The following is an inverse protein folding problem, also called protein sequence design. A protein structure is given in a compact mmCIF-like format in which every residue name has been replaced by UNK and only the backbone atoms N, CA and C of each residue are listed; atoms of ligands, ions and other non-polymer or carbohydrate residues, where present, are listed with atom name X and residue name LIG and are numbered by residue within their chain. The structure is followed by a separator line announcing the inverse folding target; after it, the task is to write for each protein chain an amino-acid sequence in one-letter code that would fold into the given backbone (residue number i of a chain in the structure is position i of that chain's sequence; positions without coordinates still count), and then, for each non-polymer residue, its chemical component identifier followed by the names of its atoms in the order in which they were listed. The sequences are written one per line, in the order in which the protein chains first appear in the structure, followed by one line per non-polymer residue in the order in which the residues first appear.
data_IF_183047938699
#
_entry.id   IF_183047938699
#
_cell.length_a   1.000
_cell.length_b   1.000
_cell.length_c   1.000
_cell.angle_alpha   90.00
_cell.angle_beta   90.00
_cell.angle_gamma   90.00
#
_symmetry.space_group_name_H-M   'P 1'
#
loop_
_entity.id
_entity.type
_entity.pdbx_description
1 polymer ?
#
# COMPACT_ATOMS: atom_id res chain seq x y z
N UNK A 1 4.26 6.39 28.77
CA UNK A 1 2.72 6.41 28.79
C UNK A 1 2.60 5.45 27.46
N UNK A 2 1.98 3.74 27.92
CA UNK A 2 2.12 3.34 26.77
C UNK A 2 0.51 3.36 26.13
N UNK A 3 0.31 3.01 25.10
CA UNK A 3 -0.89 2.75 24.59
C UNK A 3 -1.24 0.99 24.84
N UNK A 4 -2.54 0.71 25.55
CA UNK A 4 -2.72 -0.83 25.55
C UNK A 4 -3.71 -0.87 24.96
N UNK A 5 -4.76 -1.75 24.94
CA UNK A 5 -5.61 -2.18 23.95
C UNK A 5 -6.31 -3.58 25.20
N UNK A 6 -7.31 -2.80 26.17
CA UNK A 6 -7.97 -4.24 26.71
C UNK A 6 -9.33 -4.54 26.07
N UNK A 7 -8.84 -5.78 26.14
CA UNK A 7 -10.36 -6.78 25.45
C UNK A 7 -11.39 -7.37 26.73
N UNK A 8 -12.30 -7.15 26.91
CA UNK A 8 -12.86 -8.00 27.68
C UNK A 8 -14.33 -7.91 27.39
N UNK A 9 -15.56 -8.83 27.78
CA UNK A 9 -16.64 -9.60 27.46
C UNK A 9 -17.68 -8.68 28.63
N UNK A 10 -17.96 -8.44 27.96
CA UNK A 10 -19.43 -7.80 29.46
C UNK A 10 -21.02 -8.68 29.17
N UNK A 11 -21.96 -9.39 29.63
CA UNK A 11 -23.40 -9.82 29.60
C UNK A 11 -23.63 -8.83 29.57
N UNK A 12 -24.63 -8.67 28.67
CA UNK A 12 -25.71 -7.39 28.05
C UNK A 12 -27.18 -7.38 28.94
N UNK A 13 -26.50 -6.78 30.37
CA UNK A 13 -27.26 -5.90 31.32
C UNK A 13 -26.94 -4.77 31.28
N UNK A 14 -28.33 -4.06 32.36
CA UNK A 14 -28.30 -3.21 31.75
C UNK A 14 -27.24 -2.16 32.98
N UNK A 15 -26.09 -1.66 32.31
CA UNK A 15 -25.35 -0.24 33.07
C UNK A 15 -24.24 -1.14 33.54
N UNK A 16 -24.20 -2.45 32.84
CA UNK A 16 -22.70 -3.52 32.80
C UNK A 16 -21.38 -2.58 32.33
N UNK A 17 -21.43 -1.84 30.90
CA UNK A 17 -20.36 -1.33 30.66
C UNK A 17 -20.27 0.12 31.19
N UNK A 18 -21.18 0.61 31.95
CA UNK A 18 -20.89 2.56 32.84
C UNK A 18 -20.32 1.35 33.69
N UNK A 19 -20.24 0.49 34.63
CA UNK A 19 -19.73 -0.05 35.51
C UNK A 19 -18.34 -0.48 35.04
N UNK A 20 -18.22 -1.21 34.51
CA UNK A 20 -16.46 -1.13 34.09
C UNK A 20 -15.86 0.25 33.37
N UNK A 21 -16.21 1.11 32.79
CA UNK A 21 -15.74 2.07 32.05
C UNK A 21 -15.53 3.11 33.47
N UNK A 22 -16.23 2.77 34.53
CA UNK A 22 -16.07 3.78 35.95
C UNK A 22 -14.85 3.26 36.52
N UNK A 23 -14.44 2.02 36.13
CA UNK A 23 -12.95 1.82 37.02
C UNK A 23 -11.64 2.18 36.18
N UNK A 24 -11.92 2.52 35.06
CA UNK A 24 -11.20 4.04 34.43
C UNK A 24 -10.65 5.00 34.99
N UNK A 25 -12.21 5.62 34.80
CA UNK A 25 -11.78 7.14 35.57
C UNK A 25 -11.75 7.17 36.79
N UNK A 26 -11.93 6.18 37.92
CA UNK A 26 -11.44 5.82 39.19
C UNK A 26 -10.08 5.95 40.08
N UNK A 27 -9.30 4.94 38.49
CA UNK A 27 -8.00 4.93 38.17
C UNK A 27 -7.24 6.05 37.33
N UNK A 28 -8.04 7.36 37.31
CA UNK A 28 -7.25 7.90 36.02
C UNK A 28 -6.62 7.75 34.86
N UNK A 29 -7.21 6.68 34.42
CA UNK A 29 -6.60 5.89 33.14
C UNK A 29 -7.37 6.73 31.67
N UNK A 30 -7.14 7.31 30.90
CA UNK A 30 -7.53 8.03 29.63
C UNK A 30 -7.64 6.97 29.16
N UNK A 31 -8.92 7.14 28.24
CA UNK A 31 -9.58 6.32 27.32
C UNK A 31 -9.26 6.72 25.90
N UNK A 32 -8.96 6.25 24.77
CA UNK A 32 -8.72 6.96 23.30
C UNK A 32 -9.49 6.25 22.62
N UNK A 33 -9.84 5.63 22.76
CA UNK A 33 -10.66 4.67 22.17
C UNK A 33 -11.65 3.78 22.57
N UNK A 34 -12.90 3.49 22.75
CA UNK A 34 -14.04 2.38 22.99
C UNK A 34 -14.83 2.21 21.76
N UNK A 35 -14.90 0.59 21.24
CA UNK A 35 -15.70 -0.22 20.28
C UNK A 35 -15.91 -1.13 21.24
N UNK A 36 -17.55 -1.75 20.89
CA UNK A 36 -18.18 -2.49 21.43
C UNK A 36 -18.43 -3.60 20.55
N UNK A 37 -18.68 -5.05 20.32
CA UNK A 37 -18.91 -5.31 19.14
C UNK A 37 -19.48 -6.82 19.79
N UNK A 38 -20.43 -7.54 19.30
CA UNK A 38 -21.53 -8.89 19.88
C UNK A 38 -20.49 -10.14 19.71
N UNK A 39 -20.68 -10.51 20.56
CA UNK A 39 -19.26 -11.33 21.12
C UNK A 39 -19.50 -12.27 20.02
N UNK A 40 -18.64 -13.37 19.21
CA UNK A 40 -18.23 -13.99 18.58
C UNK A 40 -18.26 -15.74 19.26
N UNK A 41 -18.10 -15.39 20.54
CA UNK A 41 -17.82 -16.60 21.39
C UNK A 41 -19.26 -17.34 22.32
N UNK A 42 -20.14 -15.88 22.52
CA UNK A 42 -21.35 -16.14 23.33
C UNK A 42 -22.51 -15.00 22.79
N UNK A 43 -23.29 -15.60 22.70
CA UNK A 43 -24.53 -15.51 21.80
C UNK A 43 -25.41 -13.81 22.72
N UNK A 44 -25.12 -13.96 24.20
CA UNK A 44 -25.78 -13.33 25.36
C UNK A 44 -24.42 -11.94 25.63
N UNK A 45 -23.28 -12.09 25.04
CA UNK A 45 -22.26 -11.10 25.37
C UNK A 45 -21.80 -10.28 24.62
N UNK A 46 -21.00 -9.44 25.09
CA UNK A 46 -20.48 -7.98 24.19
C UNK A 46 -18.21 -8.09 24.65
N UNK A 47 -17.84 -8.00 23.43
CA UNK A 47 -16.83 -7.77 23.41
C UNK A 47 -16.36 -6.09 23.46
N UNK A 48 -15.95 -5.87 23.97
CA UNK A 48 -15.85 -4.43 24.68
C UNK A 48 -13.77 -4.01 24.70
N UNK A 49 -13.47 -3.24 23.67
CA UNK A 49 -11.99 -2.94 23.11
C UNK A 49 -11.86 -1.35 23.47
N UNK A 50 -11.19 -1.61 24.38
CA UNK A 50 -10.47 -0.28 25.03
C UNK A 50 -8.79 0.26 24.77
N UNK A 51 -8.77 1.33 23.75
CA UNK A 51 -7.86 2.07 23.62
C UNK A 51 -7.51 3.02 24.96
N UNK A 52 -6.44 2.74 25.74
CA UNK A 52 -5.80 3.50 26.54
C UNK A 52 -4.28 4.23 27.05
N UNK A 53 -4.32 5.13 27.02
CA UNK A 53 -2.54 5.78 27.71
C UNK A 53 -2.54 5.43 29.26
N UNK A 54 -1.70 4.18 29.05
CA UNK A 54 -1.09 4.17 30.91
C UNK A 54 0.09 3.82 31.47
N UNK A 55 0.40 3.76 32.25
CA UNK A 55 1.45 3.09 32.73
C UNK A 55 0.97 1.12 33.06
N UNK A 56 2.68 0.75 33.18
CA UNK A 56 2.34 -0.70 33.40
C UNK A 56 1.81 -0.94 34.67
N UNK A 57 1.91 -0.51 35.49
CA UNK A 57 1.21 -0.25 36.95
C UNK A 57 -0.05 -0.40 37.12
N UNK A 58 -0.37 0.86 36.80
CA UNK A 58 -2.22 1.35 36.27
C UNK A 58 -2.90 0.40 35.66
N UNK A 59 -2.27 -0.25 34.50
CA UNK A 59 -2.78 -1.07 33.60
C UNK A 59 -3.22 -2.62 34.35
N UNK A 60 -2.29 -2.90 34.95
CA UNK A 60 -2.08 -4.22 35.82
C UNK A 60 -3.33 -3.85 36.70
N UNK A 61 -3.53 -3.13 37.35
CA UNK A 61 -4.47 -2.91 38.68
C UNK A 61 -5.72 -2.93 38.05
N UNK A 62 -6.18 -2.09 36.60
CA UNK A 62 -6.97 -2.19 36.39
C UNK A 62 -7.79 -3.51 36.11
N UNK A 63 -6.53 -4.59 35.18
CA UNK A 63 -7.16 -6.11 34.89
C UNK A 63 -7.45 -6.60 36.26
N UNK A 64 -6.61 -6.55 37.02
CA UNK A 64 -7.42 -7.11 38.60
C UNK A 64 -8.84 -6.69 38.68
N UNK A 65 -9.26 -5.21 38.65
CA UNK A 65 -10.47 -5.15 38.90
C UNK A 65 -11.30 -5.09 38.15
N UNK A 66 -11.04 -5.86 36.96
CA UNK A 66 -11.88 -6.28 35.70
C UNK A 66 -12.21 -7.61 35.89
N UNK A 67 -11.60 -8.31 35.96
CA UNK A 67 -11.55 -9.83 36.33
C UNK A 67 -12.48 -10.16 37.68
N UNK A 68 -12.96 -9.02 38.54
CA UNK A 68 -13.65 -9.59 38.88
C UNK A 68 -14.84 -8.80 38.80
N UNK A 69 -15.37 -8.25 37.67
CA UNK A 69 -16.71 -7.88 36.94
C UNK A 69 -17.02 -8.52 35.78
N UNK A 70 -16.11 -9.10 34.66
CA UNK A 70 -15.84 -9.56 33.42
C UNK A 70 -15.92 -10.87 33.44
N UNK A 71 -16.23 -11.99 32.09
CA UNK A 71 -16.19 -13.21 32.09
C UNK A 71 -14.63 -13.21 31.29
N UNK A 72 -14.19 -12.42 30.78
CA UNK A 72 -12.95 -12.37 29.57
C UNK A 72 -12.48 -11.45 29.83
N UNK A 73 -11.08 -11.22 30.41
CA UNK A 73 -9.98 -9.98 30.12
C UNK A 73 -8.80 -11.06 29.42
N UNK A 74 -8.93 -10.33 28.48
CA UNK A 74 -7.54 -10.56 27.35
C UNK A 74 -6.92 -9.39 27.20
N UNK A 75 -5.70 -9.93 27.51
CA UNK A 75 -4.61 -7.98 27.18
C UNK A 75 -4.33 -8.47 26.10
N UNK A 76 -3.90 -7.99 24.78
CA UNK A 76 -3.26 -7.79 23.33
C UNK A 76 -2.03 -6.88 24.96
N UNK A 77 -0.65 -7.56 24.71
CA UNK A 77 0.10 -6.51 25.14
C UNK A 77 0.69 -6.06 23.74
N UNK A 78 0.81 -4.52 23.17
CA UNK A 78 1.44 -4.44 22.62
C UNK A 78 3.14 -4.59 23.27
N UNK A 79 3.56 -5.77 22.76
CA UNK A 79 5.07 -6.23 23.08
C UNK A 79 4.81 -7.37 24.53
N UNK A 80 5.64 -8.65 23.47
CA UNK A 80 5.97 -10.09 24.16
C UNK A 80 6.59 -9.92 25.67
N UNK A 81 6.97 -11.42 26.23
CA UNK A 81 8.24 -12.40 25.77
C UNK A 81 7.77 -13.80 26.49
N UNK A 82 8.13 -14.55 26.37
CA UNK A 82 9.20 -15.76 26.63
C UNK A 82 9.71 -16.19 25.22
N UNK A 83 10.90 -15.80 24.81
CA UNK A 83 11.96 -15.97 25.27
C UNK A 83 13.45 -15.20 24.98
N UNK A 84 14.11 -13.79 25.82
CA UNK A 84 15.24 -12.93 25.80
C UNK A 84 15.35 -12.58 23.81
N UNK A 85 14.91 -11.43 24.28
CA UNK A 85 14.90 -10.19 22.63
C UNK A 85 15.06 -8.87 23.53
N UNK A 86 15.81 -8.26 24.48
CA UNK A 86 15.78 -7.31 24.99
C UNK A 86 15.86 -6.17 23.87
N UNK A 87 15.96 -6.21 22.50
CA UNK A 87 16.14 -5.18 21.59
C UNK A 87 15.10 -4.55 20.53
N UNK A 88 14.36 -5.76 20.54
CA UNK A 88 13.10 -5.91 19.67
C UNK A 88 11.55 -5.12 19.97
N UNK A 89 11.23 -4.55 20.97
CA UNK A 89 10.17 -4.33 21.52
C UNK A 89 9.48 -2.88 21.12
N UNK A 90 10.52 -1.90 20.07
CA UNK A 90 9.64 -0.62 20.24
C UNK A 90 9.38 -0.56 18.57
N UNK A 91 9.43 -1.99 18.06
CA UNK A 91 9.56 -2.03 16.17
C UNK A 91 8.70 -1.97 15.97
N UNK A 92 7.84 -1.10 14.99
CA UNK A 92 6.43 -1.26 14.44
C UNK A 92 6.42 -2.77 13.74
N UNK A 93 5.18 -3.51 14.02
CA UNK A 93 4.69 -4.27 13.39
C UNK A 93 4.58 -4.50 11.55
N UNK A 94 5.47 -5.66 11.24
CA UNK A 94 5.17 -5.38 9.91
C UNK A 94 5.15 -6.84 9.42
N UNK A 95 4.38 -7.44 7.80
CA UNK A 95 4.47 -8.45 7.73
C UNK A 95 5.30 -8.96 6.96
N UNK A 96 5.69 -10.49 7.23
CA UNK A 96 6.91 -11.52 7.21
C UNK A 96 6.83 -11.94 5.98
N UNK A 97 5.50 -12.08 5.91
CA UNK A 97 5.33 -13.47 4.46
C UNK A 97 4.19 -12.95 4.14
N UNK A 98 4.03 -13.01 2.65
CA UNK A 98 3.20 -12.62 1.58
C UNK A 98 1.79 -12.74 1.69
N UNK A 99 1.44 -14.03 2.39
CA UNK A 99 0.01 -14.28 2.89
C UNK A 99 -0.35 -13.27 4.61
N UNK A 100 0.31 -12.56 5.01
CA UNK A 100 0.09 -11.57 6.43
C UNK A 100 -0.09 -10.49 5.59
N UNK A 101 -0.40 -9.89 4.70
CA UNK A 101 -1.03 -8.64 4.10
C UNK A 101 -2.17 -9.11 4.19
N UNK A 102 -2.70 -10.15 4.57
CA UNK A 102 -4.49 -10.20 4.97
C UNK A 102 -4.84 -9.85 6.23
N UNK A 103 -4.14 -9.60 6.78
CA UNK A 103 -3.96 -9.13 8.32
C UNK A 103 -4.14 -7.26 8.17
N UNK A 104 -3.35 -7.14 6.99
CA UNK A 104 -3.66 -5.21 6.99
C UNK A 104 -4.30 -4.43 5.97
N UNK A 105 -4.47 -5.22 4.88
CA UNK A 105 -5.32 -5.43 3.67
C UNK A 105 -7.09 -4.58 3.97
N UNK A 106 -7.40 -5.39 5.13
CA UNK A 106 -8.82 -4.47 5.62
C UNK A 106 -8.96 -3.45 6.17
N UNK A 107 -7.73 -2.65 6.42
CA UNK A 107 -7.73 -1.13 7.21
C UNK A 107 -7.63 -0.19 6.85
N UNK A 108 -9.00 -0.05 5.83
CA UNK A 108 -9.06 0.79 5.19
C UNK A 108 -9.95 2.51 5.98
N UNK A 109 -9.11 3.38 5.62
CA UNK A 109 -8.60 4.92 6.05
C UNK A 109 -10.09 5.60 5.43
N UNK A 110 -9.90 5.45 4.30
CA UNK A 110 -11.23 6.40 3.29
C UNK A 110 -11.83 6.22 2.24
N UNK A 111 -12.59 6.56 1.28
CA UNK A 111 -13.15 6.17 0.09
C UNK A 111 -13.51 4.43 -0.09
N UNK A 112 -14.06 3.75 1.35
CA UNK A 112 -13.83 2.81 1.20
C UNK A 112 -15.45 2.44 0.40
N UNK A 113 -16.58 1.93 1.64
CA UNK A 113 -17.98 1.76 1.64
C UNK A 113 -18.84 3.07 1.56
N UNK A 114 -18.12 3.86 2.19
CA UNK A 114 -18.98 5.03 2.46
C UNK A 114 -18.41 6.07 1.75
N UNK A 115 -18.89 7.34 1.18
CA UNK A 115 -18.60 8.18 0.26
C UNK A 115 -18.76 9.92 1.46
N UNK A 116 -17.83 10.94 0.99
CA UNK A 116 -17.93 11.84 1.26
C UNK A 116 -19.15 12.86 0.83
N UNK A 117 -19.45 13.58 1.95
CA UNK A 117 -20.83 14.62 1.23
C UNK A 117 -20.51 15.50 -0.28
N UNK A 118 -19.18 15.67 -0.52
CA UNK A 118 -18.78 16.49 -1.31
C UNK A 118 -18.95 15.23 -3.03
N UNK A 119 -18.71 13.94 -2.78
CA UNK A 119 -18.68 13.19 -3.47
C UNK A 119 -19.47 13.06 -4.66
N UNK A 120 -19.49 13.16 -5.79
CA UNK A 120 -20.69 12.94 -6.96
C UNK A 120 -21.80 12.33 -6.66
N UNK A 121 -21.26 11.03 -6.61
CA UNK A 121 -22.17 9.52 -5.74
C UNK A 121 -22.64 9.79 -4.58
N UNK A 122 -22.38 10.63 -3.91
CA UNK A 122 -23.13 10.91 -2.40
C UNK A 122 -24.61 10.43 -2.15
N UNK A 123 -25.60 11.15 -3.82
CA UNK A 123 -26.75 11.12 -3.63
C UNK A 123 -27.02 9.95 -4.33
N UNK A 124 -26.45 9.26 -5.05
CA UNK A 124 -27.02 8.19 -6.10
C UNK A 124 -26.48 6.61 -5.02
N UNK A 125 -27.74 6.49 -5.21
CA UNK A 125 -28.42 5.41 -4.27
C UNK A 125 -27.90 4.15 -4.79
N UNK A 126 -27.98 3.91 -6.17
CA UNK A 126 -27.21 2.82 -7.29
C UNK A 126 -25.82 2.67 -7.19
N UNK A 127 -24.87 3.94 -7.04
CA UNK A 127 -23.64 3.87 -7.26
C UNK A 127 -22.85 3.58 -5.78
N UNK A 128 -24.01 4.07 -4.50
CA UNK A 128 -23.57 3.50 -2.89
C UNK A 128 -23.51 2.15 -3.06
N UNK A 129 -24.74 1.41 -3.33
CA UNK A 129 -24.44 0.07 -3.39
C UNK A 129 -23.52 -0.62 -4.29
N UNK A 130 -23.54 0.02 -5.52
CA UNK A 130 -22.34 -0.81 -6.08
C UNK A 130 -21.14 -0.41 -5.62
N UNK A 131 -20.38 0.56 -5.14
CA UNK A 131 -19.39 0.88 -4.32
C UNK A 131 -19.58 -0.40 -3.35
N UNK A 132 -20.27 -0.56 -2.43
CA UNK A 132 -20.58 -1.25 -1.34
C UNK A 132 -19.97 -3.05 -1.78
N UNK A 133 -20.70 -2.74 -2.89
CA UNK A 133 -20.08 -4.71 -3.41
C UNK A 133 -18.73 -4.56 -3.67
N UNK A 134 -18.15 -3.78 -4.30
CA UNK A 134 -17.01 -4.07 -4.62
C UNK A 134 -16.32 -3.80 -3.12
N UNK A 135 -16.57 -3.23 -2.15
CA UNK A 135 -15.96 -3.05 -0.68
C UNK A 135 -15.70 -4.69 -0.44
N UNK A 136 -17.28 -4.96 -0.13
CA UNK A 136 -17.17 -6.43 0.27
C UNK A 136 -16.76 -7.45 -0.35
N UNK A 137 -16.07 -7.20 -1.89
CA UNK A 137 -15.58 -8.40 -2.84
C UNK A 137 -14.14 -8.01 -2.12
N UNK A 138 -13.73 -7.48 -1.68
CA UNK A 138 -12.34 -6.87 -1.52
C UNK A 138 -11.96 -7.07 -0.35
N UNK A 139 -12.65 -7.47 0.80
CA UNK A 139 -12.81 -7.72 2.40
C UNK A 139 -12.76 -9.25 2.61
N UNK A 140 -13.21 -9.55 1.46
CA UNK A 140 -14.08 -10.82 1.40
C UNK A 140 -12.40 -11.79 0.94
N UNK A 141 -11.64 -10.91 0.01
CA UNK A 141 -10.42 -11.67 -0.61
C UNK A 141 -9.18 -12.05 0.38
N UNK A 142 -8.69 -13.31 0.04
CA UNK A 142 -7.44 -13.71 0.92
C UNK A 142 -6.34 -14.05 -0.23
N UNK A 143 -5.28 -13.99 0.47
CA UNK A 143 -4.19 -14.25 -0.45
C UNK A 143 -3.92 -15.72 -1.04
N UNK A 144 -3.78 -15.83 -2.64
CA UNK A 144 -3.81 -17.31 -2.63
C UNK A 144 -5.47 -17.39 -3.52
N UNK A 145 -6.36 -16.75 -3.53
CA UNK A 145 -7.26 -16.68 -3.96
C UNK A 145 -7.40 -16.51 -5.28
N UNK A 146 -8.11 -16.59 -6.34
CA UNK A 146 -8.14 -15.81 -7.71
C UNK A 146 -8.94 -14.73 -7.42
N UNK A 147 -8.53 -13.50 -7.79
CA UNK A 147 -9.56 -12.57 -7.46
C UNK A 147 -10.42 -12.42 -8.79
N UNK A 148 -11.60 -12.31 -7.22
CA UNK A 148 -13.38 -11.63 -8.46
C UNK A 148 -13.55 -10.70 -9.86
N UNK A 149 -13.51 -11.59 -10.34
CA UNK A 149 -13.82 -10.98 -12.17
C UNK A 149 -15.57 -10.10 -11.29
N UNK A 150 -15.73 -8.95 -12.13
CA UNK A 150 -16.63 -8.13 -12.42
C UNK A 150 -17.70 -8.48 -13.63
N UNK A 151 -18.79 -8.37 -13.73
CA UNK A 151 -19.53 -8.05 -15.00
C UNK A 151 -19.89 -6.92 -14.55
N UNK A 152 -19.32 -5.80 -15.22
CA UNK A 152 -18.79 -4.14 -15.21
C UNK A 152 -20.37 -3.41 -16.17
N UNK A 153 -21.36 -2.66 -15.55
CA UNK A 153 -22.24 -2.20 -16.05
C UNK A 153 -21.85 -1.18 -17.48
N UNK A 154 -22.67 -1.55 -18.27
CA UNK A 154 -22.28 -0.59 -20.16
C UNK A 154 -22.11 0.83 -19.57
N UNK A 155 -22.93 1.22 -18.21
CA UNK A 155 -22.13 2.94 -17.84
C UNK A 155 -20.69 2.64 -17.08
N UNK A 156 -20.29 2.28 -16.40
CA UNK A 156 -19.26 1.93 -16.15
C UNK A 156 -18.51 1.43 -17.40
N UNK A 157 -18.53 0.87 -18.13
CA UNK A 157 -17.63 0.82 -19.44
C UNK A 157 -17.58 1.46 -20.74
N UNK A 158 -18.71 2.34 -20.40
CA UNK A 158 -18.92 4.21 -21.30
C UNK A 158 -18.11 5.14 -20.65
N UNK A 159 -18.09 4.91 -19.19
CA UNK A 159 -17.35 5.61 -18.22
C UNK A 159 -15.71 5.72 -18.77
N UNK A 160 -15.31 4.53 -18.25
CA UNK A 160 -13.94 4.05 -19.02
C UNK A 160 -13.39 3.83 -20.34
N UNK A 161 -13.91 4.09 -20.95
CA UNK A 161 -13.88 4.39 -22.39
C UNK A 161 -13.81 6.28 -22.56
N UNK A 162 -14.36 6.60 -22.30
CA UNK A 162 -14.28 7.78 -22.38
C UNK A 162 -12.93 9.03 -21.66
N UNK A 163 -12.32 8.08 -20.41
CA UNK A 163 -11.01 8.29 -19.99
C UNK A 163 -9.96 7.83 -20.47
N UNK A 164 -10.03 6.26 -21.02
CA UNK A 164 -9.31 5.64 -22.22
C UNK A 164 -8.84 6.71 -23.61
N UNK A 165 -10.13 6.88 -24.25
CA UNK A 165 -9.94 7.61 -25.42
C UNK A 165 -8.93 8.93 -25.12
N UNK A 166 -9.59 9.71 -23.81
CA UNK A 166 -9.08 10.96 -24.04
C UNK A 166 -7.60 10.90 -23.38
N UNK A 167 -7.35 10.11 -22.85
CA UNK A 167 -5.69 9.89 -22.06
C UNK A 167 -4.74 9.31 -23.62
N UNK A 168 -4.99 8.85 -24.56
CA UNK A 168 -4.82 7.79 -25.44
C UNK A 168 -3.54 8.63 -26.23
N UNK A 169 -4.93 9.75 -26.53
CA UNK A 169 -4.79 11.13 -27.52
C UNK A 169 -3.27 11.80 -27.02
N UNK A 170 -2.90 11.52 -25.38
CA UNK A 170 -1.97 12.53 -24.85
C UNK A 170 -0.94 11.67 -24.85
N UNK A 171 -0.57 10.26 -24.87
CA UNK A 171 -0.08 9.72 -24.25
C UNK A 171 1.49 9.68 -24.91
N UNK A 172 1.63 9.56 -26.66
CA UNK A 172 2.52 9.85 -27.53
C UNK A 172 3.22 10.90 -26.76
N UNK A 173 2.74 11.97 -26.87
CA UNK A 173 3.39 13.25 -26.42
C UNK A 173 3.65 13.59 -25.23
N UNK A 174 3.18 12.72 -23.93
CA UNK A 174 3.40 13.03 -22.36
C UNK A 174 3.82 12.30 -21.88
N UNK A 175 3.46 10.75 -22.14
CA UNK A 175 4.06 9.95 -21.39
C UNK A 175 5.68 9.12 -21.89
N UNK A 176 6.24 8.70 -20.67
CA UNK A 176 7.34 8.09 -20.76
C UNK A 176 7.70 6.89 -22.06
N UNK A 177 8.74 6.80 -22.38
CA UNK A 177 8.80 5.67 -23.29
C UNK A 177 8.93 4.39 -22.49
N UNK A 178 8.94 3.73 -21.51
CA UNK A 178 8.82 2.59 -21.02
C UNK A 178 7.34 2.43 -20.47
N UNK A 179 6.59 3.53 -20.43
CA UNK A 179 5.27 3.56 -20.41
C UNK A 179 4.67 3.14 -21.64
N UNK A 180 4.86 3.78 -22.71
CA UNK A 180 4.36 3.66 -24.05
C UNK A 180 4.61 2.26 -24.50
N UNK A 181 5.91 1.51 -24.29
CA UNK A 181 6.13 0.10 -24.50
C UNK A 181 5.50 -0.43 -23.81
N UNK A 182 5.00 -0.45 -22.78
CA UNK A 182 4.37 -1.59 -21.92
C UNK A 182 2.27 -1.38 -22.10
N UNK A 183 2.10 -0.18 -21.94
CA UNK A 183 0.54 -0.13 -22.66
C UNK A 183 -0.08 -0.72 -23.71
N UNK A 184 0.37 -1.32 -24.57
CA UNK A 184 -0.19 -2.31 -25.95
C UNK A 184 -0.21 -3.39 -25.41
N UNK A 185 0.69 -3.65 -24.45
CA UNK A 185 0.86 -5.22 -23.78
C UNK A 185 -0.24 -5.24 -23.13
N UNK A 186 -0.42 -4.63 -22.71
CA UNK A 186 -2.30 -4.26 -21.75
C UNK A 186 -3.24 -4.85 -22.75
N UNK A 187 -3.95 -3.98 -23.86
CA UNK A 187 -4.47 -4.37 -24.66
C UNK A 187 -3.88 -6.24 -24.78
N UNK A 188 -2.81 -6.43 -25.23
CA UNK A 188 -2.63 -7.67 -25.94
C UNK A 188 -3.36 -9.10 -25.12
N UNK A 189 -2.89 -8.41 -23.36
CA UNK A 189 -2.64 -9.71 -22.83
C UNK A 189 -3.62 -9.97 -21.81
N UNK A 190 -4.38 -8.78 -21.65
CA UNK A 190 -5.62 -8.15 -20.28
C UNK A 190 -6.49 -7.19 -21.14
N UNK A 191 -6.72 -7.68 -22.62
CA UNK A 191 -7.90 -7.29 -22.68
C UNK A 191 -8.17 -5.61 -22.63
N UNK A 192 -7.22 -4.57 -22.53
CA UNK A 192 -7.14 -3.54 -22.28
C UNK A 192 -7.52 -2.87 -23.69
N UNK A 193 -8.87 -2.43 -23.36
CA UNK A 193 -9.40 -1.61 -24.55
C UNK A 193 -10.36 -0.66 -24.62
N UNK A 194 -10.53 0.31 -25.10
CA UNK A 194 -11.97 1.41 -25.35
C UNK A 194 -13.15 0.93 -24.42
N UNK A 195 -13.53 -0.21 -25.22
CA UNK A 195 -15.37 -0.84 -24.96
C UNK A 195 -14.86 -2.01 -23.95
N UNK A 196 -13.61 -2.53 -23.31
CA UNK A 196 -13.19 -3.09 -22.02
C UNK A 196 -12.26 -3.04 -21.27
N UNK A 197 -13.06 -3.31 -19.65
CA UNK A 197 -12.13 -3.23 -18.41
C UNK A 197 -11.72 -4.42 -18.12
N UNK A 198 -10.31 -4.20 -18.02
CA UNK A 198 -9.51 -5.61 -17.54
C UNK A 198 -9.78 -5.85 -16.26
N UNK A 199 -9.85 -6.72 -16.19
CA UNK A 199 -9.90 -7.85 -14.96
C UNK A 199 -8.59 -7.78 -14.29
N UNK A 200 -8.86 -7.63 -12.73
CA UNK A 200 -7.59 -7.29 -12.01
C UNK A 200 -7.21 -8.92 -12.03
N UNK A 201 -7.66 -9.80 -12.11
CA UNK A 201 -6.76 -11.09 -12.34
C UNK A 201 -6.37 -11.17 -13.59
N UNK A 202 -6.51 -11.02 -14.63
CA UNK A 202 -5.82 -10.94 -16.09
C UNK A 202 -4.44 -10.49 -15.90
N UNK A 203 -4.88 -8.88 -15.27
CA UNK A 203 -3.43 -7.83 -14.85
C UNK A 203 -2.68 -8.47 -13.88
N UNK A 204 -3.13 -9.59 -12.81
CA UNK A 204 -2.35 -9.81 -11.99
C UNK A 204 -1.40 -10.91 -12.96
N UNK A 205 -1.80 -11.55 -13.58
CA UNK A 205 -1.30 -12.86 -13.83
C UNK A 205 -0.10 -12.23 -14.91
N UNK A 206 -0.70 -11.43 -15.81
CA UNK A 206 0.54 -10.35 -17.08
C UNK A 206 1.52 -9.81 -15.81
N UNK A 207 1.31 -9.31 -14.36
CA UNK A 207 2.36 -8.95 -13.86
C UNK A 207 3.45 -9.66 -13.53
N UNK A 208 3.12 -10.40 -12.87
CA UNK A 208 4.01 -11.35 -12.23
C UNK A 208 4.49 -12.14 -13.32
N UNK A 209 4.34 -12.57 -14.26
CA UNK A 209 4.91 -13.12 -15.77
C UNK A 209 5.82 -11.97 -16.22
N UNK A 210 5.73 -10.63 -15.90
CA UNK A 210 6.96 -9.43 -16.54
C UNK A 210 8.03 -9.24 -15.06
N UNK A 211 7.03 -8.63 -13.73
CA UNK A 211 7.84 -8.28 -12.99
C UNK A 211 8.24 -9.30 -11.61
N UNK A 212 6.87 -10.28 -11.29
CA UNK A 212 6.64 -10.61 -10.19
C UNK A 212 5.82 -10.04 -9.79
N UNK A 213 5.17 -9.08 -10.19
CA UNK A 213 4.33 -7.77 -8.92
C UNK A 213 2.85 -8.85 -9.38
N UNK A 214 2.14 -8.37 -8.37
CA UNK A 214 0.44 -9.00 -8.36
C UNK A 214 -0.17 -8.17 -7.87
N UNK A 215 -1.46 -8.14 -7.96
CA UNK A 215 -2.73 -7.31 -7.93
C UNK A 215 -3.15 -8.46 -6.74
N UNK A 216 -3.46 -7.14 -5.37
CA UNK A 216 -4.13 -7.40 -4.53
C UNK A 216 -5.88 -6.55 -4.26
N UNK A 217 -6.92 -6.55 -4.58
CA UNK A 217 -8.12 -6.43 -4.10
C UNK A 217 -8.43 -5.05 -3.16
N UNK A 218 -8.30 -3.89 -3.03
CA UNK A 218 -8.47 -3.38 -1.89
C UNK A 218 -9.97 -2.58 -1.84
N UNK A 219 -10.73 -2.21 -0.91
CA UNK A 219 -11.77 -1.26 -0.95
C UNK A 219 -11.72 -0.02 -0.96
N UNK A 220 -11.20 0.44 -0.46
CA UNK A 220 -10.24 1.86 -0.36
C UNK A 220 -9.13 2.41 -0.45
N UNK A 221 -8.37 3.41 0.59
CA UNK A 221 -6.93 3.77 0.57
C UNK A 221 -6.59 2.85 2.09
N UNK A 222 -5.55 2.63 2.09
CA UNK A 222 -5.06 1.79 2.95
C UNK A 222 -4.09 3.23 4.28
N UNK A 223 -3.51 2.44 5.32
CA UNK A 223 -2.74 3.47 5.76
C UNK A 223 -1.39 3.25 5.04
N UNK A 224 -0.84 4.80 4.83
CA UNK A 224 0.51 4.02 4.20
C UNK A 224 1.55 3.31 4.59
N UNK A 225 1.90 3.05 5.81
CA UNK A 225 2.22 1.89 6.34
C UNK A 225 1.73 0.63 5.46
N UNK A 226 0.82 0.03 5.72
CA UNK A 226 -0.35 -1.00 5.15
C UNK A 226 0.07 -1.08 3.66
N UNK A 227 -0.21 -0.03 2.85
CA UNK A 227 0.12 0.07 1.59
C UNK A 227 1.25 -0.26 0.81
N UNK A 228 2.20 0.72 2.20
CA UNK A 228 3.49 0.47 1.53
C UNK A 228 4.38 -0.62 2.06
N UNK A 229 3.92 -1.29 2.84
CA UNK A 229 4.53 -2.86 3.26
C UNK A 229 4.23 -3.79 1.82
N UNK A 230 2.93 -3.66 1.18
CA UNK A 230 2.73 -4.41 0.23
C UNK A 230 3.53 -4.43 -1.22
N UNK A 231 3.72 -3.68 -1.33
CA UNK A 231 5.21 -2.96 -2.23
C UNK A 231 6.50 -4.12 -2.03
N UNK A 232 6.51 -4.22 -0.67
CA UNK A 232 7.86 -4.73 -0.44
C UNK A 232 7.76 -6.36 -1.00
N UNK A 233 6.24 -6.64 -1.07
CA UNK A 233 6.23 -8.19 -1.81
C UNK A 233 6.05 -8.03 -3.26
N UNK A 234 5.82 -6.97 -3.81
CA UNK A 234 5.33 -6.69 -5.18
C UNK A 234 4.31 -6.88 -5.20
N UNK A 235 3.10 -6.58 -4.26
CA UNK A 235 2.14 -6.82 -4.14
C UNK A 235 1.19 -5.04 -4.14
N UNK A 236 0.82 -4.84 -5.27
CA UNK A 236 0.06 -3.48 -5.50
C UNK A 236 -1.16 -3.68 -5.25
N UNK A 237 -2.15 -2.93 -3.98
CA UNK A 237 -3.60 -2.98 -3.58
C UNK A 237 -4.17 -1.89 -4.53
N UNK A 238 -5.25 -2.50 -5.18
CA UNK A 238 -5.92 -1.87 -6.28
C UNK A 238 -7.60 -2.12 -6.18
N UNK A 239 -7.55 -0.80 -6.17
CA UNK A 239 -9.45 -0.85 -6.64
C UNK A 239 -9.95 -1.22 -7.68
N UNK A 240 -11.44 -1.91 -7.47
CA UNK A 240 -11.96 -2.40 -8.72
C UNK A 240 -13.30 -1.23 -9.19
N UNK A 241 -13.60 -0.64 -7.74
CA UNK A 241 -14.60 0.54 -8.34
C UNK A 241 -14.44 1.36 -9.66
N UNK A 242 -15.31 1.89 -10.19
CA UNK A 242 -15.35 3.06 -11.34
C UNK A 242 -15.96 4.18 -11.00
N UNK A 243 -14.86 5.31 -11.34
CA UNK A 243 -15.48 6.82 -10.70
C UNK A 243 -17.22 6.91 -11.23
N UNK A 244 -17.45 8.20 -10.57
CA UNK A 244 -18.61 8.56 -11.08
C UNK A 244 -19.07 8.68 -12.51
N UNK A 245 -20.25 8.44 -13.25
CA UNK A 245 -20.10 8.52 -14.66
C UNK A 245 -20.79 10.01 -15.11
N UNK A 246 -21.15 10.81 -13.68
CA UNK A 246 -21.17 12.71 -14.06
C UNK A 246 -20.40 13.63 -14.26
N UNK A 247 -19.06 13.05 -13.80
CA UNK A 247 -17.95 13.41 -14.20
C UNK A 247 -16.30 12.82 -14.43
N UNK A 248 -16.43 11.85 -15.60
CA UNK A 248 -15.61 10.77 -15.84
C UNK A 248 -14.06 11.74 -16.06
N UNK A 249 -14.09 12.83 -16.07
CA UNK A 249 -12.59 13.19 -16.39
C UNK A 249 -11.71 13.72 -15.36
N UNK A 250 -12.27 13.69 -14.38
CA UNK A 250 -12.01 14.25 -12.66
C UNK A 250 -12.33 12.80 -11.60
N UNK A 251 -11.78 12.22 -10.99
CA UNK A 251 -11.90 11.94 -10.04
C UNK A 251 -10.68 12.55 -8.34
N UNK A 252 -11.56 12.29 -7.25
CA UNK A 252 -10.74 12.63 -5.90
C UNK A 252 -9.83 11.46 -5.40
N UNK A 253 -10.79 9.88 -6.12
CA UNK A 253 -10.58 8.47 -5.56
C UNK A 253 -9.74 8.00 -6.57
N UNK A 254 -8.96 7.08 -6.52
CA UNK A 254 -8.12 6.26 -7.07
C UNK A 254 -9.07 4.99 -7.50
N UNK A 255 -9.95 5.32 -8.90
CA UNK A 255 -10.37 4.33 -9.43
C UNK A 255 -10.01 3.26 -10.06
N UNK A 256 -10.48 2.40 -10.56
CA UNK A 256 -9.82 1.13 -11.97
C UNK A 256 -8.84 1.73 -12.79
N UNK A 257 -9.82 3.11 -13.24
CA UNK A 257 -8.96 4.05 -14.46
C UNK A 257 -7.68 4.86 -14.13
N UNK A 258 -7.96 4.85 -12.52
CA UNK A 258 -6.17 5.50 -11.95
C UNK A 258 -5.04 4.12 -11.98
N UNK A 259 -6.02 2.87 -11.50
CA UNK A 259 -5.28 1.76 -11.08
C UNK A 259 -4.64 1.14 -12.48
N UNK A 260 -5.71 0.74 -13.42
CA UNK A 260 -5.10 0.16 -14.82
C UNK A 260 -4.32 0.97 -15.63
N UNK A 261 -4.84 2.43 -15.77
CA UNK A 261 -4.28 3.29 -17.07
C UNK A 261 -3.05 4.04 -16.03
N UNK A 262 -2.81 4.43 -15.24
CA UNK A 262 -1.86 4.59 -14.30
C UNK A 262 -0.12 4.19 -13.42
N UNK A 263 -0.71 3.08 -13.18
CA UNK A 263 0.27 1.93 -12.44
C UNK A 263 0.82 1.00 -13.08
N UNK A 264 -0.35 0.39 -13.93
CA UNK A 264 0.06 -0.96 -14.34
C UNK A 264 1.19 -0.88 -15.36
N UNK A 265 1.07 0.00 -16.61
CA UNK A 265 2.29 -0.44 -16.96
C UNK A 265 3.88 -0.21 -17.01
N UNK A 266 3.68 0.70 -15.60
CA UNK A 266 4.88 0.72 -15.47
C UNK A 266 5.30 -0.08 -14.37
N UNK A 267 4.57 -0.56 -13.17
CA UNK A 267 4.53 -2.44 -12.92
C UNK A 267 5.31 -3.29 -13.39
N UNK A 268 4.64 -3.21 -14.63
CA UNK A 268 5.41 -4.07 -16.12
C UNK A 268 6.67 -3.56 -16.39
N UNK A 269 7.53 -2.79 -16.03
CA UNK A 269 9.03 -2.51 -16.43
C UNK A 269 9.88 -2.70 -15.16
N UNK A 270 10.29 -3.69 -15.58
CA UNK A 270 11.65 -4.13 -14.42
C UNK A 270 12.24 -3.35 -13.54
N UNK A 271 12.74 -2.22 -14.03
CA UNK A 271 13.54 -0.59 -13.62
C UNK A 271 12.77 -0.24 -12.30
N UNK A 272 11.24 -0.14 -12.59
CA UNK A 272 10.49 0.16 -11.95
C UNK A 272 9.75 0.07 -10.99
N UNK A 273 9.29 -1.79 -11.10
CA UNK A 273 9.17 -2.58 -10.34
C UNK A 273 9.88 -3.04 -9.18
N UNK A 274 11.46 -2.66 -9.47
CA UNK A 274 12.59 -2.93 -8.31
C UNK A 274 12.51 -1.74 -7.70
N UNK A 275 12.10 -0.43 -8.28
CA UNK A 275 12.02 0.79 -7.70
C UNK A 275 11.04 1.28 -6.45
N UNK A 276 9.94 1.13 -6.70
CA UNK A 276 8.50 0.84 -5.89
C UNK A 276 8.61 -0.35 -5.00
N UNK A 277 9.54 -1.41 -5.33
CA UNK A 277 9.99 -2.85 -4.02
C UNK A 277 10.64 -2.01 -3.16
N UNK A 278 11.82 -1.55 -3.43
CA UNK A 278 12.85 -0.91 -2.86
C UNK A 278 12.26 0.31 -1.44
N UNK A 279 10.97 1.15 -1.96
CA UNK A 279 10.35 1.75 -1.04
C UNK A 279 9.57 1.25 -0.38
N UNK A 280 8.58 -0.22 -0.57
CA UNK A 280 8.29 -0.72 0.24
C UNK A 280 9.09 -1.43 1.12
N UNK A 281 10.31 -2.52 0.78
CA UNK A 281 11.32 -2.82 1.68
C UNK A 281 12.23 -1.66 2.92
N UNK A 282 12.13 -0.39 2.42
CA UNK A 282 12.41 1.02 3.27
C UNK A 282 10.93 0.95 4.49
N UNK A 283 9.74 0.87 4.44
CA UNK A 283 8.79 1.00 4.79
C UNK A 283 8.70 -0.20 6.24
N UNK A 284 9.25 -1.37 5.99
CA UNK A 284 8.74 -1.99 7.15
C UNK A 284 9.77 -1.78 8.43
N UNK A 285 8.97 -1.95 9.52
CA UNK A 285 10.03 -1.69 10.96
C UNK A 285 10.19 -0.67 11.09
N UNK A 286 9.75 0.56 10.02
CA UNK A 286 10.23 1.97 9.97
C UNK A 286 9.27 2.53 11.23
N UNK A 287 9.78 3.83 12.03
CA UNK A 287 9.11 4.53 12.39
C UNK A 287 7.79 4.93 11.60
N UNK A 288 6.56 6.08 12.51
CA UNK A 288 5.60 6.67 11.76
C UNK A 288 5.80 7.51 10.69
N UNK A 289 6.85 8.68 11.47
CA UNK A 289 7.86 9.40 10.87
C UNK A 289 8.47 9.49 9.56
N UNK A 290 9.07 8.03 9.44
CA UNK A 290 9.98 7.54 8.37
C UNK A 290 9.09 7.17 7.55
N UNK A 291 7.92 6.49 7.40
CA UNK A 291 6.72 5.69 6.99
C UNK A 291 6.46 6.97 6.20
N UNK A 292 5.77 8.08 6.54
CA UNK A 292 5.41 9.84 5.99
C UNK A 292 6.01 10.03 5.22
N UNK A 293 7.42 9.94 5.61
CA UNK A 293 8.27 10.35 4.68
C UNK A 293 8.69 9.55 3.18
N UNK A 294 8.60 8.18 3.74
CA UNK A 294 8.70 7.58 2.42
C UNK A 294 7.26 7.64 1.16
N UNK A 295 5.98 8.16 2.15
CA UNK A 295 4.89 8.25 1.33
C UNK A 295 5.06 9.28 0.38
N UNK A 296 5.39 10.42 1.30
CA UNK A 296 5.74 11.60 0.28
C UNK A 296 6.79 11.06 -0.83
N UNK A 297 7.65 10.44 -0.62
CA UNK A 297 8.96 10.30 -1.93
C UNK A 297 7.73 9.35 -2.86
N UNK A 298 7.17 8.39 -2.40
CA UNK A 298 6.23 7.80 -3.36
C UNK A 298 4.98 8.57 -3.92
N UNK A 299 4.87 9.57 -3.52
CA UNK A 299 3.98 10.12 -3.79
C UNK A 299 4.30 11.36 -5.18
N UNK A 300 5.61 11.96 -4.82
CA UNK A 300 6.01 12.76 -5.64
C UNK A 300 6.85 11.54 -6.67
N UNK A 301 6.93 10.70 -7.00
CA UNK A 301 7.49 9.41 -7.98
C UNK A 301 6.36 8.53 -8.26
N UNK A 302 6.25 7.57 -7.91
CA UNK A 302 5.34 6.86 -8.59
C UNK A 302 4.00 7.64 -8.69
N UNK A 303 3.16 8.38 -7.76
CA UNK A 303 1.98 9.09 -8.13
C UNK A 303 2.18 10.46 -9.23
N UNK A 304 3.38 11.15 -9.00
CA UNK A 304 3.22 12.65 -9.57
C UNK A 304 4.47 13.03 -10.16
N UNK A 305 5.32 11.47 -10.44
CA UNK A 305 7.63 11.88 -11.03
C UNK A 305 7.15 12.45 -12.50
N UNK A 306 8.07 12.63 -12.64
CA UNK A 306 8.33 13.50 -13.96
C UNK A 306 9.27 12.60 -14.31
N UNK A 307 10.23 12.67 -15.93
CA UNK A 307 11.80 11.79 -16.21
C UNK A 307 11.75 13.02 -17.60
N UNK A 308 13.09 13.04 -17.61
CA UNK A 308 13.49 13.78 -18.63
C UNK A 308 14.19 12.52 -19.75
N UNK A 309 13.78 12.66 -20.67
CA UNK A 309 14.33 11.52 -21.90
C UNK A 309 14.36 12.59 -23.05
N UNK A 310 15.32 12.49 -23.98
CA UNK A 310 16.25 13.09 -25.22
C UNK A 310 15.84 14.86 -24.29
N UNK A 311 16.31 15.07 -23.23
CA UNK A 311 16.06 16.81 -23.73
C UNK A 311 14.81 17.03 -23.17
N UNK A 312 13.64 16.32 -23.30
CA UNK A 312 12.36 16.42 -22.90
C UNK A 312 11.60 15.88 -21.81
N UNK A 313 10.64 17.06 -21.30
CA UNK A 313 9.67 16.56 -19.85
C UNK A 313 8.72 15.22 -20.53
N UNK A 314 8.85 14.38 -19.25
CA UNK A 314 7.79 12.90 -19.42
C UNK A 314 7.23 12.64 -18.21
N UNK A 315 6.19 12.93 -18.62
CA UNK A 315 5.34 11.87 -17.17
C UNK A 315 5.62 10.18 -17.09
N UNK A 316 5.61 10.00 -16.36
CA UNK A 316 5.73 8.72 -15.68
C UNK A 316 4.99 8.39 -13.45
N UNK A 317 4.62 9.79 -13.36
CA UNK A 317 3.70 9.37 -11.93
C UNK A 317 2.25 8.83 -12.56
N UNK A 318 1.52 7.82 -11.76
CA UNK A 318 -0.20 7.58 -12.50
C UNK A 318 -1.07 8.52 -12.14
N UNK A 319 -0.67 9.47 -10.91
CA UNK A 319 -1.99 10.49 -11.31
C UNK A 319 -1.81 11.36 -12.10
N UNK A 320 -1.00 11.45 -12.62
CA UNK A 320 -0.59 12.62 -14.15
C UNK A 320 -1.14 11.47 -15.38
N UNK A 321 -0.37 9.99 -15.10
CA UNK A 321 -0.85 9.20 -16.48
C UNK A 321 -2.77 8.67 -16.59
N UNK A 322 -3.28 9.22 -15.53
CA UNK A 322 -4.81 8.74 -15.26
C UNK A 322 -5.70 10.21 -15.20
N UNK A 323 -4.48 11.44 -15.30
CA UNK A 323 -5.32 12.96 -15.15
C UNK A 323 -5.32 13.83 -16.18
N UNK A 324 -6.26 13.57 -17.42
CA UNK A 324 -6.02 14.67 -18.45
C UNK A 324 -5.64 16.20 -18.38
N UNK A 325 -6.09 16.73 -17.12
CA UNK A 325 -6.02 18.11 -17.12
C UNK A 325 -4.69 18.26 -16.08
N UNK A 326 -4.64 17.59 -15.22
CA UNK A 326 -2.49 17.66 -14.72
C UNK A 326 -1.98 16.94 -15.48
N UNK A 327 -2.26 16.34 -16.32
CA UNK A 327 -0.81 15.91 -17.28
C UNK A 327 -0.58 16.49 -18.13
N UNK A 328 -1.55 17.37 -18.42
CA UNK A 328 -1.49 18.77 -19.60
C UNK A 328 -0.51 19.95 -18.73
N UNK A 329 -1.28 20.29 -17.71
CA UNK A 329 -0.33 21.04 -16.42
C UNK A 329 0.74 21.31 -16.41
N UNK A 330 1.13 19.74 -15.75
CA UNK A 330 2.15 19.59 -15.37
C UNK A 330 3.52 19.42 -17.24
N UNK A 331 3.21 19.24 -17.99
CA UNK A 331 4.13 19.02 -18.82
C UNK A 331 3.79 20.63 -19.78
N UNK A 332 3.05 21.71 -19.56
CA UNK A 332 2.92 23.09 -19.58
C UNK A 332 4.04 24.29 -20.00
N UNK A 333 4.74 23.54 -19.51
CA UNK A 333 5.91 24.63 -18.97
C UNK A 333 5.67 25.81 -18.17
N UNK A 334 4.58 25.94 -17.35
CA UNK A 334 4.48 26.58 -16.43
C UNK A 334 4.00 25.91 -15.19
N UNK A 335 4.28 24.67 -15.06
CA UNK A 335 4.00 24.14 -13.40
C UNK A 335 5.51 24.15 -12.79
N UNK A 336 5.90 24.51 -12.00
CA UNK A 336 6.81 23.86 -10.79
C UNK A 336 7.82 23.02 -10.93
N UNK A 337 8.63 22.89 -11.57
CA UNK A 337 9.43 21.71 -11.40
C UNK A 337 11.05 21.67 -10.76
N UNK A 338 11.42 20.51 -9.74
CA UNK A 338 12.38 20.84 -9.03
C UNK A 338 13.36 19.10 -9.26
N UNK A 339 14.69 19.38 -9.40
CA UNK A 339 15.03 17.80 -9.45
C UNK A 339 14.84 16.58 -8.69
N UNK A 340 14.44 15.44 -8.09
CA UNK A 340 14.27 14.74 -7.53
C UNK A 340 15.45 14.66 -6.30
N UNK A 341 15.57 15.30 -5.25
CA UNK A 341 15.86 14.88 -3.96
C UNK A 341 15.27 13.84 -2.77
N UNK A 342 14.85 12.82 -2.19
CA UNK A 342 14.38 11.98 -1.51
C UNK A 342 14.54 13.33 0.11
N UNK A 343 15.98 13.71 0.73
CA UNK A 343 15.54 14.59 1.37
C UNK A 343 14.89 15.98 1.67
N UNK A 344 14.63 16.31 0.23
CA UNK A 344 13.68 17.60 0.22
C UNK A 344 12.56 17.13 -0.21
N UNK A 345 12.48 16.07 -0.95
CA UNK A 345 10.85 15.89 -1.54
C UNK A 345 9.93 14.94 -0.54
N UNK A 346 10.77 14.31 0.52
CA UNK A 346 9.82 14.14 1.49
C UNK A 346 9.47 14.57 2.72
N UNK A 347 9.70 16.37 2.33
CA UNK A 347 9.40 17.21 3.36
C UNK A 347 8.51 18.47 2.35
N UNK A 348 8.07 18.05 1.12
CA UNK A 348 6.85 18.62 0.31
C UNK A 348 5.39 17.94 0.96
N UNK A 349 4.53 19.24 0.91
CA UNK A 349 3.10 18.98 1.18
C UNK A 349 1.98 18.28 0.08
N UNK A 350 1.84 16.89 0.55
CA UNK A 350 1.14 16.62 -0.99
C UNK A 350 -0.37 16.89 -0.91
N UNK A 351 -0.90 17.48 -2.01
CA UNK A 351 -1.92 18.71 -2.30
C UNK A 351 -2.76 16.82 -2.84
N UNK A 352 -4.06 16.61 -2.14
CA UNK A 352 -5.11 15.32 -2.96
C UNK A 352 -6.11 15.98 -3.25
N UNK A 353 -6.71 17.63 -3.29
CA UNK A 353 -7.70 17.72 -4.07
C UNK A 353 -7.17 18.95 -5.30
N UNK A 354 -6.16 19.36 -5.12
CA UNK A 354 -5.76 20.21 -6.66
C UNK A 354 -4.89 19.66 -6.70
N UNK A 355 -4.08 20.40 -8.51
CA UNK A 355 -3.07 20.12 -9.00
C UNK A 355 -2.05 20.32 -7.79
N UNK A 356 -0.53 19.55 -7.85
CA UNK A 356 0.72 19.67 -7.16
C UNK A 356 1.33 21.12 -7.25
N UNK A 357 1.09 21.63 -6.23
CA UNK A 357 2.30 23.24 -5.89
C UNK A 357 3.53 23.07 -6.84
N UNK A 358 4.21 21.79 -6.82
CA UNK A 358 5.72 21.26 -7.80
C UNK A 358 5.78 19.67 -7.73
N UNK A 359 6.20 19.80 -9.23
CA UNK A 359 6.55 18.18 -9.41
C UNK A 359 8.05 18.36 -9.44
N UNK A 360 8.61 16.67 -9.48
CA UNK A 360 9.59 16.50 -8.93
C UNK A 360 9.93 15.05 -10.24
N UNK A 361 11.79 16.09 -10.91
CA UNK A 361 12.36 14.96 -12.19
C UNK A 361 13.39 14.63 -11.55
N UNK A 362 13.46 13.32 -11.91
CA UNK A 362 14.82 12.38 -12.14
C UNK A 362 14.75 12.17 -13.94
N UNK A 363 16.32 11.90 -13.82
CA UNK A 363 16.79 11.66 -15.44
C UNK A 363 16.65 10.28 -16.00
N UNK A 364 16.28 9.51 -15.00
CA UNK A 364 16.42 7.62 -15.22
C UNK A 364 15.29 7.56 -13.79
N UNK A 365 14.73 6.17 -13.52
CA UNK A 365 14.33 5.21 -12.89
C UNK A 365 15.53 4.68 -11.81
N UNK A 366 16.45 4.42 -12.67
CA UNK A 366 17.55 4.12 -12.08
C UNK A 366 18.29 4.95 -10.86
N UNK A 367 18.11 6.17 -11.51
CA UNK A 367 18.77 7.28 -10.33
C UNK A 367 17.94 7.51 -9.36
N UNK A 368 16.41 7.93 -9.52
CA UNK A 368 15.82 7.68 -8.27
C UNK A 368 15.61 6.79 -7.25
N UNK A 369 16.06 5.61 -8.33
CA UNK A 369 15.90 3.81 -7.64
C UNK A 369 17.42 4.07 -6.27
N UNK A 370 18.23 4.69 -6.65
CA UNK A 370 19.81 4.89 -6.56
C UNK A 370 19.46 6.15 -5.23
N UNK A 371 18.66 6.74 -5.58
CA UNK A 371 18.45 7.86 -4.59
C UNK A 371 17.40 7.72 -3.12
N UNK A 372 16.47 6.95 -3.68
CA UNK A 372 16.17 6.34 -2.46
C UNK A 372 16.35 4.82 -1.91
N UNK A 373 17.55 4.35 -2.62
CA UNK A 373 18.10 3.26 -1.66
C UNK A 373 19.10 3.91 -0.39
N UNK A 374 20.01 5.22 -0.65
CA UNK A 374 20.38 5.72 -0.17
C UNK A 374 19.21 6.51 1.22
N UNK A 375 18.34 7.06 0.75
CA UNK A 375 17.24 7.64 1.40
C UNK A 375 17.01 6.77 2.50
N UNK A 376 16.86 4.88 2.05
CA UNK A 376 16.16 4.27 2.84
C UNK A 376 17.44 4.04 4.27
N UNK A 377 18.85 4.18 3.83
CA UNK A 377 20.04 3.52 4.78
C UNK A 377 19.76 4.85 5.75
N UNK A 378 18.86 6.09 5.47
CA UNK A 378 19.15 7.42 6.69
C UNK A 378 18.11 6.75 7.47
N UNK A 379 16.80 5.53 7.11
CA UNK A 379 15.65 5.45 8.04
C UNK A 379 16.34 4.56 9.35
N UNK A 380 16.23 4.78 10.82
CA UNK A 380 16.81 4.18 11.58
C UNK A 380 15.90 2.90 12.02
N UNK A 381 16.32 1.85 12.06
CA UNK A 381 15.91 0.17 12.39
C UNK A 381 16.66 -0.35 12.93
N UNK A 382 16.53 -1.20 13.85
CA UNK A 382 17.92 -2.38 14.49
C UNK A 382 18.19 -3.34 13.43
N UNK A 383 17.90 -3.84 12.21
CA UNK A 383 18.34 -4.66 11.75
C UNK A 383 17.83 -3.86 10.06
N UNK A 384 18.28 -4.86 9.03
CA UNK A 384 18.28 -4.66 7.79
C UNK A 384 17.04 -6.11 7.18
N UNK A 385 16.59 -5.67 6.11
CA UNK A 385 15.51 -6.57 5.65
C UNK A 385 15.61 -7.01 4.19
N UNK A 386 15.58 -8.46 3.78
CA UNK A 386 15.85 -8.85 2.79
C UNK A 386 14.58 -9.43 2.06
N UNK A 387 14.05 -9.18 0.80
CA UNK A 387 13.15 -10.12 0.23
C UNK A 387 13.36 -11.43 -0.40
N UNK A 388 13.21 -12.23 -0.16
CA UNK A 388 13.32 -13.49 -0.94
C UNK A 388 12.34 -14.05 -1.78
N UNK A 389 12.41 -13.68 -3.00
CA UNK A 389 11.28 -14.39 -4.12
C UNK A 389 10.88 -15.67 -4.24
N UNK A 390 11.88 -16.56 -3.64
CA UNK A 390 11.28 -18.09 -3.32
C UNK A 390 10.23 -18.72 -2.72
N UNK A 391 10.42 -18.10 -1.40
CA UNK A 391 9.39 -18.37 -0.31
C UNK A 391 8.97 -16.90 0.17
N UNK A 392 8.49 -16.43 -0.74
CA UNK A 392 7.80 -14.69 -1.05
C UNK A 392 7.38 -14.62 0.63
N UNK A 393 9.28 -13.96 1.11
CA UNK A 393 8.92 -13.93 2.82
C UNK A 393 9.99 -12.62 2.89
N UNK A 394 9.81 -11.93 4.20
CA UNK A 394 10.94 -10.98 4.00
C UNK A 394 11.94 -11.66 5.74
N UNK A 395 13.19 -11.15 4.88
CA UNK A 395 14.59 -12.20 5.44
C UNK A 395 14.53 -11.23 6.81
N UNK A 396 14.12 -11.18 8.49
CA UNK A 396 15.29 -10.38 8.56
C UNK A 396 16.45 -10.03 9.24
N UNK A 397 17.74 -9.35 8.81
CA UNK A 397 19.36 -9.40 9.29
C UNK A 397 19.06 -8.98 10.30
N UNK A 398 19.67 -9.29 11.24
CA UNK A 398 19.61 -8.72 12.63
C UNK A 398 20.86 -9.21 13.24
N UNK A 399 21.36 -10.15 13.15
CA UNK A 399 22.89 -11.01 13.40
C UNK A 399 23.79 -11.52 12.13
N UNK A 400 24.98 -12.24 13.02
CA UNK A 400 25.86 -12.92 12.01
C UNK A 400 25.25 -14.23 11.77
N UNK A 401 24.16 -15.10 12.16
CA UNK A 401 24.05 -16.23 11.99
C UNK A 401 22.84 -15.86 10.48
N UNK A 402 21.97 -15.32 10.49
CA UNK A 402 21.38 -14.42 9.42
C UNK A 402 21.71 -13.77 8.02
N UNK A 403 22.67 -13.55 8.39
CA UNK A 403 23.77 -12.21 7.59
C UNK A 403 24.52 -13.94 6.84
N UNK A 404 25.00 -14.64 7.25
CA UNK A 404 25.76 -15.76 6.53
C UNK A 404 24.92 -16.42 6.05
N UNK A 405 23.63 -17.06 6.59
CA UNK A 405 22.62 -17.67 5.22
C UNK A 405 22.47 -16.92 4.18
N UNK A 406 22.34 -15.64 4.13
CA UNK A 406 22.25 -14.89 2.78
C UNK A 406 23.62 -15.20 2.09
N UNK A 407 24.64 -15.03 2.62
CA UNK A 407 26.44 -14.76 2.19
C UNK A 407 26.44 -16.19 1.26
N UNK A 408 25.64 -17.27 1.95
CA UNK A 408 26.29 -18.21 1.35
C UNK A 408 25.21 -18.78 -0.49
N UNK A 409 23.92 -18.06 0.15
CA UNK A 409 22.95 -17.69 -1.01
C UNK A 409 23.42 -17.37 -2.26
N UNK A 410 23.75 -16.25 -1.95
CA UNK A 410 24.54 -15.25 -3.08
C UNK A 410 25.71 -16.12 -3.47
N UNK A 411 26.67 -16.73 -3.00
CA UNK A 411 28.45 -17.24 -3.38
C UNK A 411 27.41 -18.15 -4.29
N UNK A 412 26.33 -19.02 -4.57
CA UNK A 412 26.02 -19.91 -5.20
C UNK A 412 25.67 -18.91 -6.53
N UNK A 413 24.93 -18.31 -6.76
CA UNK A 413 24.47 -17.20 -7.40
C UNK A 413 25.80 -16.66 -8.19
N UNK A 414 26.82 -16.50 -7.62
CA UNK A 414 28.00 -15.99 -7.99
C UNK A 414 29.05 -16.93 -8.65
N UNK A 415 29.13 -18.20 -8.51
CA UNK A 415 29.23 -19.40 -8.83
C UNK A 415 28.99 -19.67 -9.94
N UNK A 416 27.55 -19.57 -10.57
CA UNK A 416 26.58 -19.92 -11.83
C UNK A 416 27.52 -18.85 -12.28
N UNK A 417 27.86 -17.24 -11.85
CA UNK A 417 28.09 -16.04 -12.98
C UNK A 417 29.63 -16.76 -13.72
N UNK A 418 30.48 -17.15 -12.64
CA UNK A 418 32.03 -17.69 -12.61
C UNK A 418 31.80 -18.71 -13.25
N UNK A 419 31.23 -19.63 -13.92
CA UNK A 419 30.88 -20.68 -14.52
C UNK A 419 30.79 -20.66 -15.83
N UNK A 420 29.55 -19.20 -16.35
CA UNK A 420 29.14 -18.55 -17.39
C UNK A 420 30.38 -17.60 -18.08
N UNK A 421 31.44 -17.25 -17.06
CA UNK A 421 32.57 -16.38 -17.80
C UNK A 421 33.42 -17.63 -18.45
N UNK A 422 33.64 -18.66 -17.36
CA UNK A 422 34.74 -19.55 -17.38
C UNK A 422 34.45 -20.15 -18.85
N UNK A 423 32.86 -20.66 -19.39
CA UNK A 423 32.59 -20.73 -20.72
C UNK A 423 32.53 -20.19 -21.81
N UNK A 424 32.40 -18.48 -21.42
CA UNK A 424 32.92 -17.78 -22.42
C UNK A 424 34.02 -17.71 -23.08
N UNK A 425 34.98 -17.50 -21.45
CA UNK A 425 36.51 -17.59 -22.32
C UNK A 425 37.17 -18.91 -23.01
N UNK A 426 36.71 -20.09 -22.37
CA UNK A 426 36.99 -20.76 -23.35
C UNK A 426 36.64 -20.90 -24.79
N UNK A 427 35.44 -20.27 -25.02
CA UNK A 427 35.05 -20.37 -26.41
C UNK A 427 35.53 -19.05 -26.84
N UNK A 428 35.99 -17.91 -26.29
CA UNK A 428 36.87 -16.70 -27.02
C UNK A 428 38.13 -17.00 -27.36
N UNK A 429 38.67 -18.21 -26.74
CA UNK A 429 40.43 -18.21 -26.65
C UNK A 429 40.88 -17.71 -25.62
N UNK A 430 40.24 -16.59 -24.88
CA UNK A 430 41.36 -15.85 -23.71
C UNK A 430 41.49 -16.74 -22.39
#
# INVERSE_FOLDING_TARGET
MCRATIIFSLKNEVGGLVKALKLFQENHVNLVHIESRKSKRRNSEFEIFVDCDSNHEQLNEIIQLLRKHVNIVDMEPTDNSCLHEEDMYDVPWFPKKISDLDKCANRVLMYGSELDADHPGFKDNVYRKRRKYFADLAMAYKHGDPIPRIEFTEEEVKTWGVVYRELNKLYPTHACREYLKNLPLLSKYCECREDNIPQLEDVSRFLRERTGFTIRPVAGYLSPRDFLAGLAFRVFHCTQYVRHSSDPLYTPEPDTCHELLGHVPLLAEPSFAQFSQEIGLASLGASDDSVQKLATCYFFTVEFGLCKQEGQLRAYGAGLLSSISELKHALSGNARIMPFDPKVTSKQECIITTFQDVYFVSDSFEEAKVKMREFAKTIKRPFTVRYNPYTQSVDVLKDTPSINSVVEELRHELDIVGDALSRLNKQLGV
#
